data_IF_066335580580
#
_entry.id   IF_066335580580
#
_cell.length_a   1.000
_cell.length_b   1.000
_cell.length_c   1.000
_cell.angle_alpha   90.00
_cell.angle_beta   90.00
_cell.angle_gamma   90.00
#
_symmetry.space_group_name_H-M   'P 1'
#
loop_
_entity.id
_entity.type
_entity.pdbx_description
1 polymer ?
#
# COMPACT_ATOMS: atom_id res chain seq x y z
N UNK A 1 15.27 13.28 14.47
CA UNK A 1 16.57 12.75 13.33
C UNK A 1 17.10 13.09 12.61
N UNK A 2 18.41 12.99 12.10
CA UNK A 2 19.05 13.43 10.95
C UNK A 2 19.02 11.87 10.08
N UNK A 3 18.43 11.98 8.71
CA UNK A 3 18.63 10.96 8.32
C UNK A 3 19.26 10.95 6.59
N UNK A 4 19.98 10.35 6.69
CA UNK A 4 20.99 10.67 5.58
C UNK A 4 20.43 10.34 4.13
N UNK A 5 20.79 10.92 3.22
CA UNK A 5 20.40 11.08 1.88
C UNK A 5 19.90 9.81 0.90
N UNK A 6 21.34 9.02 1.20
CA UNK A 6 21.16 7.83 0.61
C UNK A 6 20.04 7.02 1.40
N UNK A 7 19.96 6.66 2.84
CA UNK A 7 19.18 6.48 3.27
C UNK A 7 17.70 6.37 2.65
N UNK A 8 17.29 7.51 2.88
CA UNK A 8 16.14 8.21 2.56
C UNK A 8 15.89 7.49 1.07
N UNK A 9 16.46 7.14 -0.02
CA UNK A 9 16.33 6.36 -1.17
C UNK A 9 15.70 5.26 -0.65
N UNK A 10 16.52 4.40 -0.33
CA UNK A 10 16.04 3.33 0.09
C UNK A 10 14.49 3.15 0.93
N UNK A 11 14.07 4.05 2.23
CA UNK A 11 13.64 4.27 2.68
C UNK A 11 12.01 4.55 1.59
N UNK A 12 12.42 5.62 0.49
CA UNK A 12 11.19 5.74 0.04
C UNK A 12 10.92 4.60 -1.14
N UNK A 13 11.70 3.80 -1.37
CA UNK A 13 11.67 2.40 -2.08
C UNK A 13 10.82 1.50 -1.36
N UNK A 14 11.21 1.73 -0.04
CA UNK A 14 10.72 0.64 0.80
C UNK A 14 9.12 1.24 1.04
N UNK A 15 8.51 2.68 0.53
CA UNK A 15 7.32 2.87 0.38
C UNK A 15 6.86 3.86 1.72
N UNK A 16 7.75 4.15 2.44
CA UNK A 16 7.72 5.98 2.97
C UNK A 16 7.44 7.38 1.83
N UNK A 17 6.65 7.83 2.24
CA UNK A 17 5.99 9.37 2.04
C UNK A 17 7.01 10.45 2.47
N UNK A 18 7.36 11.50 1.17
CA UNK A 18 8.59 12.61 2.24
C UNK A 18 7.46 13.23 3.23
N UNK A 19 6.12 12.81 3.51
CA UNK A 19 5.28 13.18 4.79
C UNK A 19 5.80 12.30 6.20
N UNK A 20 6.11 11.47 5.76
CA UNK A 20 6.71 10.27 7.15
C UNK A 20 7.80 10.43 7.53
N UNK A 21 8.96 11.70 6.43
CA UNK A 21 9.81 11.27 7.44
C UNK A 21 9.87 12.56 8.04
N UNK A 22 8.95 13.86 8.53
CA UNK A 22 8.78 14.31 9.60
C UNK A 22 8.45 13.18 10.92
N UNK A 23 8.07 12.44 10.73
CA UNK A 23 7.28 11.25 12.05
C UNK A 23 9.08 10.54 12.55
N UNK A 24 9.89 10.65 11.39
CA UNK A 24 11.30 10.12 12.71
C UNK A 24 11.62 11.48 13.49
N UNK A 25 10.98 10.59 14.53
CA UNK A 25 11.66 11.43 16.12
C UNK A 25 12.96 10.78 16.70
N UNK A 26 13.40 8.75 16.28
CA UNK A 26 14.47 8.19 16.92
C UNK A 26 13.76 7.71 17.93
N UNK A 27 12.62 7.60 18.62
CA UNK A 27 11.81 6.99 19.62
C UNK A 27 10.94 6.03 18.93
N UNK A 28 9.80 6.56 18.91
CA UNK A 28 8.67 5.84 17.85
C UNK A 28 8.64 5.31 16.77
N UNK A 29 9.04 6.54 15.80
CA UNK A 29 9.65 6.11 14.57
C UNK A 29 11.07 6.23 14.47
N UNK A 30 11.72 5.27 13.82
CA UNK A 30 13.46 5.07 13.41
C UNK A 30 13.65 4.46 12.43
N UNK A 31 14.49 4.35 11.99
CA UNK A 31 14.98 2.94 11.05
C UNK A 31 16.70 2.64 11.27
N UNK A 32 17.51 1.76 11.01
CA UNK A 32 18.06 1.29 10.90
C UNK A 32 18.86 0.81 9.35
N UNK A 33 20.21 0.86 8.68
CA UNK A 33 20.85 0.57 7.89
C UNK A 33 21.94 -0.04 8.56
N UNK A 34 21.96 -0.95 7.61
CA UNK A 34 22.96 -2.31 7.30
C UNK A 34 23.45 -2.30 5.53
N UNK A 35 24.59 -2.34 5.41
CA UNK A 35 25.29 -2.42 4.06
C UNK A 35 24.85 -3.43 2.95
N UNK A 36 24.64 -4.69 3.92
CA UNK A 36 24.33 -5.96 3.38
C UNK A 36 22.46 -6.24 3.28
N UNK A 37 22.21 -5.73 4.32
CA UNK A 37 20.30 -6.14 4.10
C UNK A 37 19.35 -4.53 4.16
N UNK A 38 20.54 -3.72 3.78
CA UNK A 38 19.63 -2.14 3.21
C UNK A 38 18.95 -1.60 4.44
N UNK A 39 17.83 -1.22 4.23
CA UNK A 39 16.83 -0.44 5.63
C UNK A 39 15.87 -0.81 6.40
N UNK A 40 15.75 -1.34 7.47
CA UNK A 40 14.55 -1.56 8.07
C UNK A 40 13.58 0.01 8.76
N UNK A 41 12.47 -0.44 9.03
CA UNK A 41 11.72 0.82 9.78
C UNK A 41 11.22 0.26 11.00
N UNK A 42 11.31 1.09 11.98
CA UNK A 42 10.65 0.67 13.23
C UNK A 42 9.84 1.93 13.17
N UNK A 43 8.35 1.71 13.46
CA UNK A 43 7.26 1.86 13.74
C UNK A 43 6.46 0.91 14.47
N UNK A 44 6.55 0.91 15.51
CA UNK A 44 6.00 -0.14 16.57
C UNK A 44 4.20 0.33 16.45
N UNK A 45 3.92 1.33 15.93
CA UNK A 45 2.46 1.91 16.03
C UNK A 45 1.96 2.13 14.49
N UNK A 46 2.48 2.24 13.54
CA UNK A 46 2.02 2.60 11.86
C UNK A 46 1.97 3.65 12.08
N UNK A 47 2.80 4.39 12.36
CA UNK A 47 2.58 6.17 12.29
C UNK A 47 2.92 6.57 10.98
N UNK A 48 3.65 5.32 10.24
CA UNK A 48 4.11 6.02 9.15
C UNK A 48 3.18 5.46 7.77
N UNK A 49 3.03 6.02 6.54
CA UNK A 49 2.96 4.87 5.54
C UNK A 49 2.58 3.84 5.11
N UNK A 50 3.55 3.03 5.59
CA UNK A 50 4.60 2.04 5.65
C UNK A 50 3.33 1.14 5.30
N UNK A 51 3.67 0.14 4.03
CA UNK A 51 2.21 -0.46 3.46
C UNK A 51 2.15 -2.11 4.22
N UNK A 52 3.32 -2.61 4.78
CA UNK A 52 3.61 -3.70 5.05
C UNK A 52 3.41 -4.51 6.64
N UNK A 53 3.79 -4.84 7.05
CA UNK A 53 3.38 -5.85 8.14
C UNK A 53 4.69 -5.25 9.04
N UNK A 54 4.72 -4.69 10.08
CA UNK A 54 5.33 -4.51 11.21
C UNK A 54 5.55 -5.69 11.95
N UNK A 55 6.57 -6.05 12.18
CA UNK A 55 6.75 -7.33 13.26
C UNK A 55 6.29 -6.85 14.69
N UNK A 56 6.27 -8.23 15.43
CA UNK A 56 5.71 -7.87 16.96
C UNK A 56 6.62 -7.09 17.61
N UNK A 57 8.03 -7.05 17.90
CA UNK A 57 8.96 -6.35 18.29
C UNK A 57 9.13 -4.78 17.59
N UNK A 58 8.48 -4.24 16.40
CA UNK A 58 7.73 -2.80 16.14
C UNK A 58 8.99 -2.92 15.09
N UNK A 59 9.99 -3.85 14.66
CA UNK A 59 10.86 -3.49 13.07
C UNK A 59 10.12 -4.24 12.22
N UNK A 60 10.36 -3.56 11.03
CA UNK A 60 10.02 -4.32 9.81
C UNK A 60 11.00 -4.67 9.02
N UNK A 61 10.67 -5.91 8.42
CA UNK A 61 11.80 -6.97 7.97
C UNK A 61 12.79 -5.68 6.92
N UNK A 62 14.25 -5.97 6.53
CA UNK A 62 15.05 -5.96 6.10
C UNK A 62 14.64 -5.21 4.35
N UNK A 63 15.01 -4.38 3.56
CA UNK A 63 14.42 -4.35 2.37
C UNK A 63 15.19 -5.14 1.60
N UNK A 64 15.97 -5.56 1.90
CA UNK A 64 16.69 -6.92 0.96
C UNK A 64 15.87 -7.89 1.09
N UNK A 65 15.36 -8.30 2.46
CA UNK A 65 14.12 -9.35 2.99
C UNK A 65 12.94 -9.23 2.30
N UNK A 66 12.47 -8.22 1.90
CA UNK A 66 10.81 -7.77 1.31
C UNK A 66 10.53 -8.84 0.34
N UNK A 67 9.84 -9.57 0.92
CA UNK A 67 9.25 -10.84 0.13
C UNK A 67 8.35 -9.93 -1.30
N UNK A 68 8.79 -10.01 -2.87
CA UNK A 68 7.62 -9.25 -3.72
C UNK A 68 6.51 -10.22 -3.60
N UNK A 69 6.51 -11.54 -2.75
CA UNK A 69 5.37 -12.04 -3.34
C UNK A 69 3.91 -11.87 -3.15
N UNK A 70 3.62 -10.90 -2.40
CA UNK A 70 2.23 -10.71 -2.08
C UNK A 70 1.71 -9.40 -3.11
N UNK A 71 3.14 -8.08 -3.14
CA UNK A 71 2.98 -7.61 -4.25
C UNK A 71 2.96 -7.39 -5.50
N UNK A 72 3.95 -9.13 -5.97
CA UNK A 72 3.27 -9.45 -7.45
C UNK A 72 2.15 -9.67 -7.64
N UNK A 73 1.55 -10.62 -6.84
CA UNK A 73 0.39 -11.17 -6.75
C UNK A 73 -0.56 -9.88 -7.02
N UNK A 74 -0.84 -8.94 -6.04
CA UNK A 74 -1.84 -8.18 -6.52
C UNK A 74 -1.59 -7.01 -7.26
N UNK A 75 -0.77 -6.95 -8.29
CA UNK A 75 -0.19 -5.78 -9.29
C UNK A 75 -0.98 -6.47 -10.46
N UNK A 76 -0.80 -7.78 -10.82
CA UNK A 76 -1.28 -8.30 -12.07
C UNK A 76 -2.86 -8.53 -11.50
N UNK A 77 -3.29 -8.90 -10.43
CA UNK A 77 -4.86 -8.95 -10.74
C UNK A 77 -5.43 -7.31 -10.57
N UNK A 78 -4.61 -6.34 -10.00
CA UNK A 78 -4.90 -4.66 -10.21
C UNK A 78 -4.56 -4.36 -11.61
N UNK A 79 -4.12 -4.70 -12.88
CA UNK A 79 -3.74 -4.30 -14.10
C UNK A 79 -4.44 -5.28 -14.60
N UNK A 80 -5.40 -6.13 -14.34
CA UNK A 80 -6.47 -6.74 -14.78
C UNK A 80 -7.46 -6.18 -14.60
N UNK A 81 -7.83 -5.83 -13.32
CA UNK A 81 -9.30 -5.19 -13.00
C UNK A 81 -9.11 -3.55 -14.00
N UNK A 82 -7.77 -3.06 -13.94
CA UNK A 82 -8.22 -1.69 -14.91
C UNK A 82 -8.58 -2.12 -16.48
N UNK A 83 -7.69 -2.80 -17.10
CA UNK A 83 -7.94 -3.54 -18.19
C UNK A 83 -9.25 -3.63 -18.41
N UNK A 84 -10.03 -4.46 -17.71
CA UNK A 84 -11.76 -4.27 -18.17
C UNK A 84 -12.39 -3.40 -17.60
N UNK A 85 -12.26 -2.78 -16.58
CA UNK A 85 -12.21 -1.41 -16.38
C UNK A 85 -12.52 -0.17 -17.70
N UNK A 86 -11.08 -0.51 -18.32
CA UNK A 86 -11.05 0.58 -19.50
C UNK A 86 -11.96 -0.33 -20.36
N UNK A 87 -12.03 -1.39 -20.27
CA UNK A 87 -12.84 -2.13 -21.86
C UNK A 87 -14.18 -2.09 -21.77
N UNK A 88 -15.01 -2.48 -20.36
CA UNK A 88 -16.05 -2.07 -20.18
C UNK A 88 -16.88 -0.51 -20.25
N UNK A 89 -17.69 -0.76 -20.97
CA UNK A 89 -18.55 0.81 -21.30
C UNK A 89 -19.73 0.42 -20.11
N UNK A 90 -19.31 1.55 -18.98
CA UNK A 90 -19.67 1.95 -17.81
C UNK A 90 -21.00 1.94 -18.27
N UNK A 91 -22.21 1.21 -18.10
CA UNK A 91 -23.69 0.87 -18.15
C UNK A 91 -23.78 2.54 -17.35
N UNK A 92 -25.26 3.23 -18.58
CA UNK A 92 -25.60 4.64 -18.60
C UNK A 92 -26.90 4.40 -17.17
N UNK A 93 -26.90 5.29 -16.69
CA UNK A 93 -27.77 5.47 -15.46
C UNK A 93 -29.39 4.91 -15.92
N UNK A 94 -29.56 5.11 -17.01
CA UNK A 94 -30.60 4.86 -17.55
C UNK A 94 -30.57 3.02 -17.44
N UNK A 95 -29.81 2.19 -17.77
CA UNK A 95 -29.57 0.69 -17.88
C UNK A 95 -29.29 0.10 -16.63
N UNK A 96 -28.81 1.35 -15.74
CA UNK A 96 -28.43 0.95 -14.77
C UNK A 96 -30.21 0.77 -14.11
N UNK A 97 -30.70 1.52 -13.82
CA UNK A 97 -31.64 1.88 -13.57
C UNK A 97 -32.75 0.70 -13.81
N UNK A 98 -32.59 0.72 -15.27
CA UNK A 98 -33.48 -1.02 -15.69
C UNK A 98 -33.35 -1.82 -15.07
N UNK A 99 -31.85 -2.08 -14.93
CA UNK A 99 -31.42 -3.42 -14.34
C UNK A 99 -31.51 -3.65 -13.31
N UNK A 100 -31.97 -2.54 -11.90
CA UNK A 100 -32.23 -2.34 -10.75
C UNK A 100 -33.86 -2.83 -10.69
N UNK A 101 -34.68 -2.15 -11.83
CA UNK A 101 -36.08 -2.09 -11.49
C UNK A 101 -36.78 -3.53 -12.70
N UNK A 102 -35.42 -4.17 -13.04
CA UNK A 102 -35.89 -5.74 -13.26
C UNK A 102 -35.75 -7.16 -12.09
N UNK A 103 -34.48 -6.35 -11.53
CA UNK A 103 -34.15 -7.29 -10.52
C UNK A 103 -34.97 -7.18 -9.16
N UNK A 104 -35.32 -5.83 -8.51
CA UNK A 104 -35.74 -5.29 -7.63
C UNK A 104 -36.98 -4.98 -7.40
N UNK A 105 -37.73 -4.64 -8.81
CA UNK A 105 -38.89 -4.29 -8.94
C UNK A 105 -39.75 -5.24 -8.29
N UNK A 106 -40.47 -5.07 -7.38
CA UNK A 106 -41.74 -5.99 -6.63
C UNK A 106 -42.67 -5.70 -7.83
N UNK A 107 -43.42 -7.46 -8.05
CA UNK A 107 -44.66 -6.93 -8.80
C UNK A 107 -45.90 -6.70 -7.68
N UNK A 108 -46.40 -5.52 -7.49
CA UNK A 108 -47.74 -5.52 -6.56
C UNK A 108 -48.45 -6.32 -6.98
N UNK A 109 -48.76 -6.80 -6.05
CA UNK A 109 -49.90 -7.88 -5.57
C UNK A 109 -51.87 -7.24 -5.15
#
# INVERSE_FOLDING_TARGET
MTIDERHKKLLRELGLKEDDFRLFDGKTVTYEYDPTKGVRLYDPYYHTSYPEYIDVDGWSSWSTEKDSFVSDILDEAKAEAQRRESLSPKPTQQEIARSLKNKFGKQES
#
